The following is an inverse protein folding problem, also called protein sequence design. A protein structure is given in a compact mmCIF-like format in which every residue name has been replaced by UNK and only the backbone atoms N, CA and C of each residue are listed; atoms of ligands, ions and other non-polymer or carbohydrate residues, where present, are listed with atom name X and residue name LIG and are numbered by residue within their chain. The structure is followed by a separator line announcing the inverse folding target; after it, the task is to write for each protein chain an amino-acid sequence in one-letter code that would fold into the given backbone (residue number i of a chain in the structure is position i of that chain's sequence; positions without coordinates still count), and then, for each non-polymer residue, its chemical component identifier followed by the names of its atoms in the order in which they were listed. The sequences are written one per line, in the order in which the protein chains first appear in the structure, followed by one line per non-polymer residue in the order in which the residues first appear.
data_IF_603037858803
#
_entry.id   IF_603037858803
#
_cell.length_a   1.000
_cell.length_b   1.000
_cell.length_c   1.000
_cell.angle_alpha   90.00
_cell.angle_beta   90.00
_cell.angle_gamma   90.00
#
_symmetry.space_group_name_H-M   'P 1'
#
loop_
_entity.id
_entity.type
_entity.pdbx_description
1 polymer ?
#
# COMPACT_ATOMS: atom_id res chain seq x y z
N UNK A 1 -2.02 -42.00 14.62
CA UNK A 1 -0.22 -41.61 14.76
C UNK A 1 -0.90 -40.27 13.66
N UNK A 2 -1.52 -39.11 14.65
CA UNK A 2 -1.62 -37.69 13.65
C UNK A 2 -1.22 -36.69 14.26
N UNK A 3 -1.03 -36.85 16.37
CA UNK A 3 -0.82 -36.01 17.15
C UNK A 3 0.37 -35.50 16.90
N UNK A 4 1.59 -35.82 16.45
CA UNK A 4 3.18 -35.62 16.61
C UNK A 4 3.45 -34.72 15.47
N UNK A 5 2.43 -34.67 14.71
CA UNK A 5 3.16 -33.67 13.19
C UNK A 5 2.70 -32.62 13.35
N UNK A 6 1.53 -31.87 14.33
CA UNK A 6 1.34 -30.79 14.14
C UNK A 6 2.16 -30.05 15.35
N UNK A 7 2.72 -30.40 16.36
CA UNK A 7 3.81 -30.00 16.96
C UNK A 7 4.83 -29.87 16.68
N UNK A 8 5.40 -30.87 15.38
CA UNK A 8 6.71 -30.40 14.59
C UNK A 8 6.81 -29.03 13.75
N UNK A 9 5.16 -29.21 13.21
CA UNK A 9 5.76 -28.04 12.57
C UNK A 9 5.30 -26.47 13.01
N UNK A 10 4.38 -26.72 14.47
CA UNK A 10 4.48 -25.46 15.24
C UNK A 10 6.17 -24.90 15.87
N UNK A 11 7.03 -25.58 16.09
CA UNK A 11 7.73 -25.36 16.57
C UNK A 11 9.11 -25.26 15.72
N UNK A 12 8.94 -26.13 14.84
CA UNK A 12 9.66 -25.11 12.89
C UNK A 12 9.30 -23.39 13.16
N UNK A 13 8.34 -23.31 13.12
CA UNK A 13 7.78 -21.71 12.66
C UNK A 13 8.27 -21.23 13.74
N UNK A 14 8.48 -21.43 15.33
CA UNK A 14 8.81 -20.82 16.29
C UNK A 14 10.24 -20.58 16.14
N UNK A 15 11.12 -21.52 15.59
CA UNK A 15 12.66 -21.58 15.46
C UNK A 15 12.79 -20.89 14.58
N UNK A 16 12.43 -20.42 13.42
CA UNK A 16 11.95 -19.57 12.53
C UNK A 16 11.88 -18.07 12.87
N UNK A 17 11.36 -17.96 13.48
CA UNK A 17 10.65 -16.69 14.19
C UNK A 17 12.06 -15.75 15.17
N UNK A 18 12.38 -17.31 16.14
CA UNK A 18 13.53 -16.71 16.81
C UNK A 18 14.61 -16.91 16.37
N UNK A 19 15.09 -16.77 15.19
CA UNK A 19 16.34 -16.91 14.67
C UNK A 19 16.15 -15.93 13.61
N UNK A 20 15.23 -15.25 13.12
CA UNK A 20 14.74 -13.96 12.33
C UNK A 20 14.69 -13.09 13.67
N UNK A 21 14.47 -13.20 15.15
CA UNK A 21 14.25 -12.02 16.12
C UNK A 21 15.76 -11.94 16.50
N UNK A 22 16.91 -12.94 16.70
CA UNK A 22 17.97 -12.53 17.03
C UNK A 22 19.42 -11.93 15.70
N UNK A 23 18.86 -12.29 14.72
CA UNK A 23 19.16 -11.85 13.34
C UNK A 23 18.99 -10.24 13.43
N UNK A 24 18.22 -9.34 13.90
CA UNK A 24 17.43 -8.19 14.37
C UNK A 24 18.17 -7.36 15.73
N UNK A 25 19.07 -8.89 16.62
CA UNK A 25 19.54 -8.11 17.93
C UNK A 25 21.39 -7.43 17.75
N UNK A 26 21.32 -7.80 16.75
CA UNK A 26 23.46 -7.16 16.25
C UNK A 26 22.79 -5.96 15.21
N UNK A 27 22.99 -4.54 15.63
CA UNK A 27 23.37 -3.53 15.70
C UNK A 27 23.30 -2.95 14.03
N UNK A 28 22.21 -3.39 13.27
CA UNK A 28 21.95 -2.20 11.74
C UNK A 28 22.44 -0.45 12.61
N UNK A 29 23.01 -0.64 11.75
CA UNK A 29 23.38 1.01 11.52
C UNK A 29 22.36 1.72 11.28
N UNK A 30 21.76 2.95 11.50
CA UNK A 30 20.79 3.74 11.05
C UNK A 30 20.97 3.63 9.85
N UNK A 31 19.97 3.11 9.35
CA UNK A 31 19.90 2.78 7.71
C UNK A 31 19.04 4.08 7.44
N UNK A 32 19.68 4.76 6.78
CA UNK A 32 18.50 6.32 5.97
C UNK A 32 17.72 5.52 5.51
N UNK A 33 16.47 5.52 5.98
CA UNK A 33 15.08 5.41 5.72
C UNK A 33 14.81 6.00 4.30
N UNK A 34 14.84 5.01 2.94
CA UNK A 34 14.99 5.23 1.32
C UNK A 34 13.13 5.40 1.24
N UNK A 35 12.32 6.44 1.84
CA UNK A 35 11.43 6.89 1.39
C UNK A 35 10.85 6.85 -0.06
N UNK A 36 11.88 7.13 -1.10
CA UNK A 36 11.71 7.27 -2.30
C UNK A 36 11.37 5.90 -3.05
N UNK A 37 12.38 5.02 -2.64
CA UNK A 37 11.96 3.21 -2.75
C UNK A 37 10.69 2.67 -2.16
N UNK A 38 10.90 3.22 -1.06
CA UNK A 38 9.21 3.03 -0.24
C UNK A 38 8.09 2.93 -1.23
N UNK A 39 8.00 4.08 -1.57
CA UNK A 39 6.89 4.93 -2.09
C UNK A 39 6.43 4.25 -3.55
N UNK A 40 8.15 4.08 -4.38
CA UNK A 40 8.34 3.39 -5.58
C UNK A 40 7.42 1.92 -5.50
N UNK A 41 7.44 1.36 -4.26
CA UNK A 41 6.96 -0.24 -3.67
C UNK A 41 5.86 0.16 -3.91
N UNK A 42 5.01 1.12 -3.27
CA UNK A 42 4.03 0.98 -2.95
C UNK A 42 2.74 0.96 -3.99
N UNK A 43 3.60 2.00 -5.15
CA UNK A 43 3.03 2.95 -6.14
C UNK A 43 3.14 1.18 -7.20
N UNK A 44 3.93 0.86 -7.02
CA UNK A 44 4.16 -0.49 -7.75
C UNK A 44 2.96 -2.13 -7.42
N UNK A 45 2.41 -1.85 -5.97
CA UNK A 45 1.20 -1.93 -5.15
C UNK A 45 0.37 -1.91 -6.64
N UNK A 46 0.19 -0.45 -6.56
CA UNK A 46 -1.20 0.26 -7.27
C UNK A 46 -1.42 -0.18 -8.11
N UNK A 47 -0.34 -0.62 -8.88
CA UNK A 47 -0.32 -0.48 -10.58
C UNK A 47 -0.76 -2.13 -10.64
N UNK A 48 -0.20 -3.01 -9.98
CA UNK A 48 -0.46 -4.12 -9.83
C UNK A 48 -2.18 -4.68 -10.05
N UNK A 49 -2.64 -3.71 -8.53
CA UNK A 49 -3.85 -4.31 -8.18
C UNK A 49 -4.89 -3.35 -8.11
N UNK A 50 -4.67 -2.33 -8.26
CA UNK A 50 -5.77 -1.28 -7.88
C UNK A 50 -6.17 -0.37 -9.35
N UNK A 51 -4.76 -0.14 -10.38
CA UNK A 51 -4.96 0.63 -11.36
C UNK A 51 -5.99 0.35 -12.28
N UNK A 52 -6.58 -0.99 -13.08
CA UNK A 52 -7.04 -1.00 -13.50
C UNK A 52 -8.50 -1.17 -13.05
N UNK A 53 -8.69 -1.54 -12.21
CA UNK A 53 -10.50 -1.36 -11.75
C UNK A 53 -10.70 0.25 -11.42
N UNK A 54 -9.44 1.23 -10.76
CA UNK A 54 -10.39 2.79 -11.08
C UNK A 54 -10.40 2.85 -12.32
N UNK A 55 -9.43 2.54 -13.36
CA UNK A 55 -9.99 3.36 -14.71
C UNK A 55 -11.38 2.46 -15.18
N UNK A 56 -11.60 1.67 -14.91
CA UNK A 56 -12.86 0.78 -14.78
C UNK A 56 -14.35 1.83 -14.34
N UNK A 57 -14.13 2.20 -12.85
CA UNK A 57 -15.13 2.81 -12.27
C UNK A 57 -14.89 4.31 -12.97
N UNK A 58 -13.70 4.86 -13.12
CA UNK A 58 -13.91 6.14 -13.60
C UNK A 58 -14.50 6.28 -14.80
N UNK A 59 -14.23 5.08 -16.17
CA UNK A 59 -14.83 5.27 -17.77
C UNK A 59 -16.14 5.19 -17.54
N UNK A 60 -16.76 3.97 -16.55
CA UNK A 60 -18.18 3.95 -16.35
C UNK A 60 -19.07 5.08 -15.85
N UNK A 61 -17.93 6.05 -15.02
CA UNK A 61 -19.10 7.46 -14.68
C UNK A 61 -18.82 8.53 -15.82
N UNK A 62 -17.47 8.63 -16.32
CA UNK A 62 -17.57 9.36 -17.31
C UNK A 62 -18.22 9.65 -18.80
N UNK A 63 -18.55 8.10 -19.16
CA UNK A 63 -19.60 7.46 -20.30
C UNK A 63 -20.97 8.79 -20.48
N UNK A 64 -21.09 8.45 -18.74
CA UNK A 64 -22.49 9.30 -18.57
C UNK A 64 -22.89 10.83 -18.50
N UNK A 65 -21.44 11.19 -18.02
CA UNK A 65 -20.92 13.11 -17.76
C UNK A 65 -20.85 13.49 -19.12
N UNK A 66 -19.74 12.95 -20.15
CA UNK A 66 -19.35 13.65 -21.32
C UNK A 66 -19.97 13.08 -22.45
N UNK A 67 -19.64 13.94 -23.57
CA UNK A 67 -19.86 13.70 -24.78
C UNK A 67 -19.95 12.45 -25.48
N UNK A 68 -19.86 11.33 -25.90
CA UNK A 68 -18.72 10.43 -26.50
C UNK A 68 -17.67 10.55 -27.28
N UNK A 69 -17.30 11.55 -27.89
CA UNK A 69 -16.34 11.96 -28.42
C UNK A 69 -14.83 12.53 -27.62
N UNK A 70 -15.24 12.57 -26.38
CA UNK A 70 -14.73 13.03 -25.26
C UNK A 70 -14.24 12.35 -24.24
N UNK A 71 -14.98 10.87 -24.22
CA UNK A 71 -14.57 10.03 -23.39
C UNK A 71 -12.69 9.18 -23.34
N UNK A 72 -12.78 8.70 -24.60
CA UNK A 72 -11.41 8.48 -24.84
C UNK A 72 -10.30 9.62 -24.55
N UNK A 73 -10.50 10.44 -24.90
CA UNK A 73 -9.03 11.41 -24.66
C UNK A 73 -9.31 11.84 -23.16
N UNK A 74 -10.14 11.88 -22.05
CA UNK A 74 -10.61 12.00 -20.91
C UNK A 74 -9.62 10.64 -20.12
N UNK A 75 -10.07 9.73 -20.62
CA UNK A 75 -9.37 8.56 -19.67
C UNK A 75 -8.27 7.89 -20.49
N UNK A 76 -7.61 8.62 -21.86
CA UNK A 76 -6.13 8.75 -21.86
C UNK A 76 -5.56 9.41 -21.08
N UNK A 77 -6.40 10.91 -20.62
CA UNK A 77 -5.16 11.71 -19.50
C UNK A 77 -5.25 10.91 -17.62
N UNK A 78 -6.39 10.80 -17.80
CA UNK A 78 -6.39 10.04 -16.34
C UNK A 78 -5.87 8.92 -16.18
N UNK A 79 -5.34 7.82 -17.28
CA UNK A 79 -4.92 6.75 -17.11
C UNK A 79 -3.11 7.32 -16.74
N UNK A 80 -2.78 8.26 -17.72
CA UNK A 80 -1.67 9.11 -17.53
C UNK A 80 -0.92 9.56 -16.13
N UNK A 81 -2.26 10.53 -15.66
CA UNK A 81 -2.53 10.38 -14.36
C UNK A 81 -1.95 9.70 -13.22
N UNK A 82 -2.72 8.16 -13.37
CA UNK A 82 -2.64 7.58 -12.63
C UNK A 82 -1.17 6.73 -12.56
N UNK A 83 -0.57 6.66 -13.79
CA UNK A 83 1.08 6.55 -13.82
C UNK A 83 1.75 7.44 -13.63
N UNK A 84 1.43 9.06 -13.61
CA UNK A 84 2.48 10.52 -13.04
C UNK A 84 3.36 10.09 -11.26
N UNK A 85 4.55 10.20 -11.91
CA UNK A 85 5.74 10.45 -10.73
C UNK A 85 5.05 11.83 -9.68
N UNK A 86 4.48 13.02 -10.46
CA UNK A 86 4.80 14.40 -10.15
C UNK A 86 2.86 14.94 -10.03
N UNK A 87 2.08 14.63 -10.84
CA UNK A 87 0.78 14.84 -10.65
C UNK A 87 0.69 16.21 -11.48
N UNK A 88 1.73 16.44 -12.01
CA UNK A 88 1.76 17.99 -13.22
C UNK A 88 2.04 17.27 -14.51
N UNK A 89 1.14 18.22 -14.88
CA UNK A 89 0.79 18.17 -16.95
C UNK A 89 0.68 19.59 -16.90
N UNK A 90 1.34 19.97 -18.12
CA UNK A 90 0.73 21.11 -18.73
C UNK A 90 0.01 21.16 -19.58
N UNK A 91 -0.85 21.46 -20.57
CA UNK A 91 -1.60 21.38 -21.61
C UNK A 91 -2.11 22.86 -22.29
N UNK A 92 -1.55 23.06 -23.26
CA UNK A 92 -1.55 24.62 -23.90
C UNK A 92 -3.20 24.29 -24.26
N UNK A 93 -3.78 25.70 -24.54
CA UNK A 93 -5.35 26.06 -24.81
C UNK A 93 -6.48 25.77 -23.56
N UNK A 94 -7.35 27.39 -23.55
CA UNK A 94 -7.91 26.96 -21.84
C UNK A 94 -9.00 25.78 -22.39
N UNK A 95 -9.84 25.66 -23.69
CA UNK A 95 -10.45 24.63 -23.82
C UNK A 95 -9.79 23.21 -23.86
N UNK A 96 -9.07 23.03 -23.47
CA UNK A 96 -8.50 21.71 -23.13
C UNK A 96 -8.35 21.78 -21.38
N UNK A 97 -8.21 22.46 -20.56
CA UNK A 97 -8.31 22.51 -18.84
C UNK A 97 -8.85 21.26 -18.38
N UNK A 98 -9.80 20.58 -19.09
CA UNK A 98 -10.58 19.57 -18.36
C UNK A 98 -10.04 18.00 -18.76
N UNK A 99 -8.79 18.19 -19.69
CA UNK A 99 -7.91 17.25 -20.05
C UNK A 99 -6.78 16.98 -18.45
N UNK A 100 -6.43 18.53 -18.17
CA UNK A 100 -5.36 18.59 -17.07
C UNK A 100 -6.08 18.47 -15.83
N UNK A 101 -7.62 18.10 -15.58
CA UNK A 101 -8.78 17.73 -14.95
C UNK A 101 -8.47 16.22 -14.63
N UNK A 102 -8.94 15.41 -15.62
CA UNK A 102 -8.67 14.68 -15.71
C UNK A 102 -7.27 13.93 -15.55
N UNK A 103 -5.97 14.07 -15.89
CA UNK A 103 -5.07 13.53 -15.20
C UNK A 103 -4.75 14.04 -13.58
N UNK A 104 -4.87 14.83 -13.30
CA UNK A 104 -5.35 15.45 -11.72
C UNK A 104 -5.88 14.12 -10.75
N UNK A 105 -7.19 13.95 -11.62
CA UNK A 105 -7.93 12.77 -11.15
C UNK A 105 -7.10 11.84 -11.15
N UNK A 106 -6.51 11.84 -12.02
CA UNK A 106 -6.12 9.60 -12.30
C UNK A 106 -4.62 9.91 -10.84
N UNK A 107 -4.03 10.85 -10.87
CA UNK A 107 -3.05 11.11 -10.11
C UNK A 107 -3.40 11.27 -8.33
N UNK A 108 -4.42 11.65 -8.26
CA UNK A 108 -4.98 11.49 -7.17
C UNK A 108 -5.83 10.53 -6.39
N UNK A 109 -6.03 9.79 -7.12
CA UNK A 109 -6.59 8.10 -6.99
C UNK A 109 -5.08 7.62 -6.51
N UNK A 110 -4.12 7.28 -7.30
CA UNK A 110 -2.92 7.07 -6.59
C UNK A 110 -2.22 7.57 -5.58
N UNK A 111 -2.87 8.95 -5.26
CA UNK A 111 -2.20 9.47 -3.80
C UNK A 111 -2.96 8.75 -2.40
N UNK A 112 -4.25 8.92 -3.14
CA UNK A 112 -5.54 8.26 -2.47
C UNK A 112 -4.92 7.11 -1.24
N UNK A 113 -4.50 5.79 -2.52
CA UNK A 113 -3.85 4.75 -2.57
C UNK A 113 -3.28 4.47 -1.85
N UNK A 114 -2.45 5.43 -1.64
CA UNK A 114 -0.46 5.35 -1.22
C UNK A 114 -1.25 6.17 0.26
N UNK A 115 -1.94 6.79 0.60
CA UNK A 115 -2.36 7.24 1.90
C UNK A 115 -2.94 6.14 3.38
N UNK A 116 -4.57 5.79 1.98
CA UNK A 116 -4.50 4.54 2.66
C UNK A 116 -4.10 3.21 3.16
N UNK A 117 -2.75 2.65 2.53
CA UNK A 117 -2.10 1.69 2.49
C UNK A 117 -1.27 2.30 3.84
N UNK A 118 -0.39 3.45 3.86
CA UNK A 118 0.24 3.79 4.79
C UNK A 118 -0.27 3.18 6.48
N UNK A 119 -1.44 4.30 6.52
CA UNK A 119 -2.38 4.07 7.49
C UNK A 119 -3.08 2.56 7.92
N UNK A 120 -3.20 2.17 7.14
CA UNK A 120 -3.40 0.49 7.25
C UNK A 120 -1.94 -0.14 7.82
N UNK A 121 -0.89 0.14 7.23
CA UNK A 121 0.37 -0.44 7.52
C UNK A 121 0.76 0.03 9.49
N UNK A 122 0.54 1.53 9.35
CA UNK A 122 0.46 1.81 10.74
C UNK A 122 -0.12 1.38 11.82
N UNK A 123 -1.23 0.95 11.27
CA UNK A 123 -2.70 0.21 12.40
C UNK A 123 -2.31 -1.04 12.90
N UNK A 124 -1.63 -1.83 11.82
CA UNK A 124 -1.07 -3.21 11.96
C UNK A 124 0.17 -3.38 12.90
N UNK A 125 0.94 -2.47 13.10
CA UNK A 125 2.11 -2.06 13.94
C UNK A 125 1.40 -1.81 15.00
N UNK A 126 0.27 -0.91 14.99
CA UNK A 126 0.04 -0.83 16.54
C UNK A 126 -0.39 -2.17 17.05
N UNK A 127 -1.38 -2.96 16.39
CA UNK A 127 -2.13 -3.78 16.59
C UNK A 127 -0.95 -5.44 17.39
N UNK A 128 0.09 -5.21 16.46
CA UNK A 128 1.10 -6.30 16.77
C UNK A 128 2.13 -6.05 18.43
N UNK A 129 2.40 -4.72 18.22
CA UNK A 129 3.00 -3.95 19.57
C UNK A 129 1.63 -4.65 20.74
N UNK A 130 0.74 -3.97 20.92
CA UNK A 130 -0.15 -4.38 21.98
C UNK A 130 -0.44 -5.90 22.03
N UNK A 131 -0.28 -6.60 20.96
CA UNK A 131 0.11 -8.03 21.53
C UNK A 131 0.79 -8.38 22.12
N UNK A 132 2.05 -7.92 21.38
CA UNK A 132 3.08 -8.40 22.34
C UNK A 132 3.81 -8.10 24.39
N UNK A 133 2.88 -6.93 24.12
CA UNK A 133 2.83 -6.68 25.45
C UNK A 133 1.80 -6.83 26.56
N UNK A 134 0.60 -7.50 25.68
CA UNK A 134 0.07 -8.40 26.54
C UNK A 134 0.56 -9.88 26.41
N UNK A 135 1.19 -10.11 26.00
CA UNK A 135 2.24 -11.28 26.08
C UNK A 135 3.21 -11.22 26.84
N UNK A 136 3.90 -10.13 26.85
CA UNK A 136 4.90 -10.37 28.01
C UNK A 136 4.41 -9.94 29.38
N UNK A 137 2.98 -9.34 29.86
CA UNK A 137 2.70 -9.37 30.76
C UNK A 137 2.04 -10.65 31.15
N UNK A 138 1.84 -11.06 30.49
CA UNK A 138 1.17 -12.73 30.80
C UNK A 138 2.20 -13.55 31.74
N UNK A 139 3.37 -13.50 30.55
CA UNK A 139 4.97 -14.25 31.53
C UNK A 139 5.34 -13.66 32.10
N UNK A 140 5.05 -12.42 33.06
CA UNK A 140 5.40 -12.24 34.43
C UNK A 140 4.92 -12.59 35.68
N UNK A 141 3.39 -12.55 35.24
CA UNK A 141 2.60 -12.82 36.31
C UNK A 141 2.33 -14.72 36.44
N UNK A 142 3.09 -15.54 35.91
CA UNK A 142 3.57 -16.68 36.09
C UNK A 142 4.48 -17.09 36.76
N UNK A 143 5.57 -16.50 37.39
CA UNK A 143 6.86 -17.03 38.17
C UNK A 143 6.69 -16.48 39.29
N UNK A 144 5.55 -16.08 40.07
CA UNK A 144 5.13 -15.99 41.62
C UNK A 144 4.01 -16.57 41.96
N UNK A 145 4.45 -17.92 41.56
CA UNK A 145 3.48 -19.24 43.11
C UNK A 145 4.31 -20.47 43.24
#
# INVERSE_FOLDING_TARGET
MRKNFRLFLAIGVFLMFLAAAQALGDQAPAQDYDWQKHQEAIWGVFAAKQARDIAGLEREKIVSLLAPEKVEPYMKYFERGLESGTGMILIEGAEQRWLEIAFQSGFRCKRLFEQGYLEGQAAALMAVNDIHGKLSRQSVSGENK
#
